data_IF_218504991881
#
_entry.id   IF_218504991881
#
_cell.length_a   1.000
_cell.length_b   1.000
_cell.length_c   1.000
_cell.angle_alpha   90.00
_cell.angle_beta   90.00
_cell.angle_gamma   90.00
#
_symmetry.space_group_name_H-M   'P 1'
#
loop_
_entity.id
_entity.type
_entity.pdbx_description
1 polymer ?
#
# COMPACT_ATOMS: atom_id res chain seq x y z
N UNK A 1 19.58 10.09 -31.00
CA UNK A 1 20.64 9.48 -29.78
C UNK A 1 20.12 10.32 -28.64
N UNK A 2 19.39 9.63 -27.49
CA UNK A 2 19.06 10.38 -26.22
C UNK A 2 20.79 10.31 -25.33
N UNK A 3 20.42 11.84 -24.74
CA UNK A 3 22.01 11.93 -23.88
C UNK A 3 21.45 11.75 -22.45
N UNK A 4 21.82 10.94 -21.50
CA UNK A 4 21.79 10.77 -20.54
C UNK A 4 21.72 11.32 -19.55
N UNK A 5 21.22 12.33 -18.56
CA UNK A 5 20.97 13.14 -17.48
C UNK A 5 21.98 11.82 -16.35
N UNK A 6 23.26 12.43 -16.43
CA UNK A 6 24.40 12.07 -15.54
C UNK A 6 24.70 12.78 -13.87
N UNK A 7 23.68 14.08 -13.69
CA UNK A 7 23.58 14.85 -13.35
C UNK A 7 22.43 14.76 -12.33
N UNK A 8 21.06 14.47 -12.53
CA UNK A 8 19.79 14.48 -12.28
C UNK A 8 19.96 13.72 -11.11
N UNK A 9 19.39 14.55 -10.04
CA UNK A 9 19.15 13.39 -8.63
C UNK A 9 18.04 13.54 -7.99
N UNK A 10 17.31 14.65 -8.57
CA UNK A 10 15.95 14.00 -8.04
C UNK A 10 14.91 14.81 -9.32
N UNK A 11 13.88 13.97 -9.51
CA UNK A 11 12.65 14.14 -10.47
C UNK A 11 11.69 14.10 -9.77
N UNK A 12 10.60 15.15 -10.24
CA UNK A 12 8.82 15.48 -9.99
C UNK A 12 8.65 15.41 -11.31
N UNK A 13 7.43 14.33 -11.17
CA UNK A 13 6.83 14.27 -12.77
C UNK A 13 5.14 14.36 -12.12
N UNK A 14 4.56 15.56 -12.58
CA UNK A 14 2.62 15.88 -11.92
C UNK A 14 2.35 15.85 -13.52
N UNK A 15 1.04 14.80 -13.84
CA UNK A 15 0.12 15.11 -14.74
C UNK A 15 0.68 14.81 -16.39
N UNK A 16 1.96 13.75 -16.10
CA UNK A 16 2.41 13.84 -17.30
C UNK A 16 2.24 11.85 -17.36
N UNK A 17 2.21 11.61 -18.78
CA UNK A 17 2.03 9.90 -19.11
C UNK A 17 4.09 9.98 -19.33
N UNK A 18 4.36 9.29 -19.38
CA UNK A 18 5.73 9.15 -19.13
C UNK A 18 6.31 7.65 -18.89
N UNK A 19 6.28 6.66 -19.72
CA UNK A 19 7.04 5.02 -19.00
C UNK A 19 8.11 5.04 -18.45
N UNK A 20 8.03 5.44 -17.15
CA UNK A 20 9.40 5.29 -16.28
C UNK A 20 10.26 4.31 -16.37
N UNK A 21 9.97 2.95 -17.10
CA UNK A 21 10.73 1.89 -17.17
C UNK A 21 11.92 2.34 -18.64
N UNK A 22 11.31 3.03 -19.45
CA UNK A 22 12.62 3.66 -20.28
C UNK A 22 13.10 5.22 -19.58
N UNK A 23 11.95 5.53 -18.87
CA UNK A 23 13.20 6.67 -18.72
C UNK A 23 14.01 6.85 -17.71
N UNK A 24 13.53 5.82 -16.57
CA UNK A 24 15.21 5.93 -15.38
C UNK A 24 16.25 5.74 -15.96
N UNK A 25 16.28 4.79 -16.60
CA UNK A 25 17.51 4.29 -17.17
C UNK A 25 18.92 5.66 -17.60
N UNK A 26 18.07 6.53 -17.79
CA UNK A 26 18.98 7.74 -18.30
C UNK A 26 19.07 8.66 -16.96
N UNK A 27 18.84 8.65 -15.98
CA UNK A 27 18.74 9.09 -14.73
C UNK A 27 19.79 8.15 -13.40
N UNK A 28 21.10 7.75 -13.84
CA UNK A 28 22.07 7.25 -13.31
C UNK A 28 22.37 7.41 -11.76
N UNK A 29 21.90 8.92 -11.37
CA UNK A 29 21.96 9.75 -10.27
C UNK A 29 20.60 9.70 -9.38
N UNK A 30 19.75 9.09 -9.89
CA UNK A 30 18.57 9.55 -9.45
C UNK A 30 18.35 9.25 -8.20
N UNK A 31 18.14 10.14 -6.59
CA UNK A 31 17.91 10.02 -5.66
C UNK A 31 16.86 10.01 -5.10
N UNK A 32 15.94 10.67 -5.72
CA UNK A 32 14.74 11.57 -5.69
C UNK A 32 13.78 11.08 -6.59
N UNK A 33 12.96 10.70 -6.38
CA UNK A 33 11.65 10.07 -7.60
C UNK A 33 10.18 10.97 -6.65
N UNK A 34 9.28 11.43 -7.39
CA UNK A 34 8.10 11.99 -7.15
C UNK A 34 6.90 12.00 -7.85
N UNK A 35 6.06 11.37 -7.99
CA UNK A 35 5.03 10.90 -9.33
C UNK A 35 3.58 11.29 -8.27
N UNK A 36 3.34 11.93 -9.28
CA UNK A 36 1.86 12.71 -8.89
C UNK A 36 1.22 12.92 -9.62
N UNK A 37 0.20 11.66 -10.16
CA UNK A 37 -0.48 11.07 -11.02
C UNK A 37 -2.08 11.67 -10.81
N UNK A 38 -2.23 12.98 -10.03
CA UNK A 38 -3.47 13.58 -9.58
C UNK A 38 -3.99 14.21 -11.15
N UNK A 39 -4.71 14.33 -12.09
CA UNK A 39 -5.25 14.82 -13.45
C UNK A 39 -4.47 14.32 -14.46
N UNK A 40 -6.00 13.14 -15.44
CA UNK A 40 -6.39 12.41 -16.73
C UNK A 40 -5.81 12.47 -17.12
N UNK A 41 -4.08 11.44 -16.41
CA UNK A 41 -4.21 10.51 -17.36
C UNK A 41 -3.64 8.78 -16.39
N UNK A 42 -3.85 7.86 -16.97
CA UNK A 42 -3.83 6.34 -16.51
C UNK A 42 -2.66 6.29 -16.63
N UNK A 43 -1.98 6.00 -14.78
CA UNK A 43 -0.99 5.24 -14.83
C UNK A 43 -0.57 4.21 -14.03
N UNK A 44 -1.40 3.37 -14.93
CA UNK A 44 -1.76 1.85 -14.13
C UNK A 44 -0.26 0.92 -14.22
N UNK A 45 0.56 1.29 -14.90
CA UNK A 45 1.96 0.61 -14.29
C UNK A 45 3.23 1.57 -14.08
N UNK A 46 3.62 1.62 -12.83
CA UNK A 46 4.47 2.19 -12.11
C UNK A 46 5.78 1.43 -12.01
N UNK A 47 6.56 0.79 -12.70
CA UNK A 47 7.59 0.65 -12.86
C UNK A 47 8.97 1.31 -12.92
N UNK A 48 9.90 0.58 -12.10
CA UNK A 48 11.09 1.78 -11.82
C UNK A 48 12.13 0.77 -11.24
N UNK A 49 13.13 0.91 -12.08
CA UNK A 49 14.15 0.18 -11.80
C UNK A 49 15.43 1.17 -11.68
N UNK A 50 15.86 1.30 -10.49
CA UNK A 50 17.30 2.13 -10.36
C UNK A 50 18.09 1.97 -9.29
N UNK A 51 18.82 1.80 -9.45
CA UNK A 51 20.83 1.49 -8.44
C UNK A 51 20.72 2.58 -7.45
N UNK A 52 19.86 3.88 -7.96
CA UNK A 52 20.46 4.96 -7.17
C UNK A 52 19.20 5.71 -6.24
N UNK A 53 18.17 5.06 -6.48
CA UNK A 53 16.93 5.33 -5.74
C UNK A 53 16.95 5.54 -4.77
N UNK A 54 16.89 6.72 -3.65
CA UNK A 54 16.59 6.61 -2.44
C UNK A 54 15.69 7.10 -1.80
N UNK A 55 14.62 7.55 -2.56
CA UNK A 55 13.28 8.19 -1.69
C UNK A 55 12.21 7.96 -3.29
N UNK A 56 11.08 7.29 -3.21
CA UNK A 56 10.15 7.23 -4.04
C UNK A 56 8.65 7.56 -3.23
N UNK A 57 8.04 8.71 -3.91
CA UNK A 57 6.86 9.27 -3.98
C UNK A 57 5.82 8.86 -4.47
N UNK A 58 4.69 8.51 -4.50
CA UNK A 58 3.71 8.25 -5.32
C UNK A 58 2.52 8.76 -4.86
N UNK A 59 1.85 10.38 -5.27
CA UNK A 59 0.50 10.36 -4.99
C UNK A 59 -0.56 9.98 -5.80
N UNK A 60 -1.55 9.78 -5.98
CA UNK A 60 -2.76 9.16 -6.71
C UNK A 60 -4.00 10.35 -6.58
N UNK A 61 -4.04 10.60 -7.23
CA UNK A 61 -5.88 11.04 -7.38
C UNK A 61 -7.11 10.24 -7.38
N UNK A 62 -7.51 10.64 -6.71
CA UNK A 62 -9.20 10.52 -6.13
C UNK A 62 -10.14 10.04 -7.20
N UNK A 63 -9.59 10.24 -8.62
CA UNK A 63 -10.76 9.94 -10.06
C UNK A 63 -10.32 9.32 -10.94
N UNK A 64 -9.92 7.91 -10.93
CA UNK A 64 -9.76 7.14 -11.70
C UNK A 64 -11.04 6.36 -12.38
N UNK A 65 -11.70 6.85 -14.02
CA UNK A 65 -12.07 6.16 -13.99
C UNK A 65 -12.08 4.84 -15.08
N UNK A 66 -11.31 4.00 -15.35
CA UNK A 66 -11.22 2.78 -15.78
C UNK A 66 -11.06 1.87 -15.10
N UNK A 67 -11.38 0.24 -15.78
CA UNK A 67 -12.05 -1.09 -15.01
C UNK A 67 -10.25 -1.12 -14.94
N UNK A 68 -9.37 -0.91 -14.77
CA UNK A 68 -7.63 -1.38 -15.06
C UNK A 68 -7.18 -1.88 -13.91
N UNK A 69 -6.33 -2.64 -14.40
CA UNK A 69 -5.54 -3.12 -13.12
C UNK A 69 -4.32 -2.49 -12.72
N UNK A 70 -4.07 -2.32 -11.18
CA UNK A 70 -3.03 -1.32 -10.78
C UNK A 70 -1.69 -2.22 -10.46
N UNK A 71 -0.27 -1.85 -11.36
CA UNK A 71 0.69 -2.96 -11.32
C UNK A 71 1.57 -1.64 -10.39
N UNK A 72 2.61 -1.79 -9.34
CA UNK A 72 3.39 -1.14 -8.91
C UNK A 72 4.82 -2.40 -8.90
N UNK A 73 5.83 -1.79 -9.45
CA UNK A 73 7.24 -2.68 -9.56
C UNK A 73 8.49 -1.83 -9.29
N UNK A 74 8.57 -1.77 -8.13
CA UNK A 74 9.31 -1.33 -7.50
C UNK A 74 11.00 -2.33 -7.58
N UNK A 75 12.27 -1.61 -7.84
CA UNK A 75 13.55 -2.72 -7.42
C UNK A 75 14.06 -1.36 -7.50
N UNK A 76 14.95 -0.79 -6.57
CA UNK A 76 15.95 -0.26 -5.73
C UNK A 76 16.34 -0.70 -4.48
N UNK A 77 17.77 -1.22 -4.49
CA UNK A 77 18.29 -1.94 -3.55
C UNK A 77 18.98 -0.44 -2.37
N UNK A 78 19.25 0.62 -2.57
CA UNK A 78 19.19 1.50 -1.78
C UNK A 78 17.99 2.43 -1.47
N UNK A 79 16.49 1.88 -1.63
CA UNK A 79 15.32 2.84 -1.08
C UNK A 79 15.38 2.39 0.44
N UNK A 80 15.54 4.07 0.73
CA UNK A 80 15.15 3.72 2.28
C UNK A 80 13.67 4.64 2.77
N UNK A 81 13.23 5.18 1.75
CA UNK A 81 11.93 5.75 2.06
C UNK A 81 10.92 5.15 0.88
N UNK A 82 9.80 5.15 0.84
CA UNK A 82 9.29 4.72 0.22
C UNK A 82 7.21 5.45 0.75
N UNK A 83 6.67 6.42 0.42
CA UNK A 83 5.55 7.28 0.31
C UNK A 83 4.39 6.53 -0.68
N UNK A 84 3.54 5.93 -0.64
CA UNK A 84 2.50 5.82 -1.83
C UNK A 84 1.41 5.57 -1.40
N UNK A 85 0.15 6.57 -2.22
CA UNK A 85 -0.95 6.28 -2.07
C UNK A 85 -1.72 5.68 -3.17
N UNK A 86 -2.85 4.92 -3.13
CA UNK A 86 -3.73 4.52 -4.12
C UNK A 86 -5.20 4.09 -3.95
N UNK A 87 -5.47 4.31 -4.92
CA UNK A 87 -7.12 4.03 -5.16
C UNK A 87 -7.41 2.83 -6.16
N UNK A 88 -7.65 1.97 -5.71
CA UNK A 88 -7.50 0.59 -6.91
C UNK A 88 -9.31 0.16 -7.12
N UNK A 89 -10.11 0.30 -8.10
CA UNK A 89 -11.48 -0.15 -8.54
C UNK A 89 -10.97 -1.50 -8.77
N UNK A 90 -10.13 -2.26 -9.04
CA UNK A 90 -9.91 -3.92 -9.36
C UNK A 90 -8.99 -4.58 -8.23
N UNK A 91 -7.99 -5.90 -8.97
CA UNK A 91 -6.81 -5.77 -8.66
C UNK A 91 -5.80 -5.16 -8.88
N UNK A 92 -4.87 -5.24 -7.25
CA UNK A 92 -3.58 -4.46 -7.43
C UNK A 92 -2.41 -5.75 -7.61
N UNK A 93 -1.22 -5.49 -8.23
CA UNK A 93 0.07 -5.57 -8.03
C UNK A 93 0.87 -4.97 -7.49
N UNK A 94 1.99 -5.78 -6.25
CA UNK A 94 2.87 -4.79 -6.07
C UNK A 94 3.80 -5.34 -5.81
N UNK A 95 5.11 -5.38 -5.97
CA UNK A 95 6.53 -6.07 -6.21
C UNK A 95 7.31 -4.91 -5.64
N UNK A 96 8.10 -5.15 -4.63
CA UNK A 96 8.67 -4.32 -4.00
C UNK A 96 10.17 -4.87 -3.45
N UNK A 97 11.52 -4.62 -4.54
CA UNK A 97 12.73 -5.04 -4.15
C UNK A 97 13.67 -4.40 -3.05
N UNK A 98 13.17 -3.57 -2.14
CA UNK A 98 13.89 -2.77 -1.77
C UNK A 98 14.22 -2.80 -0.08
N UNK A 99 15.40 -4.03 -0.14
CA UNK A 99 16.18 -4.39 1.43
C UNK A 99 16.57 -3.50 2.35
N UNK A 100 16.85 -2.49 1.98
CA UNK A 100 17.00 -0.60 2.66
C UNK A 100 16.02 -0.06 3.32
N UNK A 101 15.13 -0.53 2.99
CA UNK A 101 13.85 0.10 3.27
C UNK A 101 13.42 0.19 4.78
N UNK A 102 13.49 1.29 5.26
CA UNK A 102 13.13 1.70 6.54
C UNK A 102 11.69 2.48 6.90
N UNK A 103 11.86 3.48 6.15
CA UNK A 103 10.11 4.89 6.01
C UNK A 103 9.29 4.05 5.10
N UNK A 104 8.44 3.56 5.47
CA UNK A 104 7.11 3.19 4.76
C UNK A 104 5.56 3.97 5.30
N UNK A 105 5.59 4.54 4.38
CA UNK A 105 4.47 5.17 4.68
C UNK A 105 3.09 4.46 3.00
N UNK A 106 2.02 3.78 2.79
CA UNK A 106 1.37 2.89 2.37
C UNK A 106 0.32 3.09 2.66
N UNK A 107 -0.75 3.54 1.29
CA UNK A 107 -2.33 3.29 1.43
C UNK A 107 -2.87 2.88 0.15
N UNK A 108 -3.66 1.75 0.34
CA UNK A 108 -4.54 1.74 -1.14
C UNK A 108 -6.06 1.73 -0.61
N UNK A 109 -7.09 2.14 -1.04
CA UNK A 109 -8.29 2.27 -0.93
C UNK A 109 -9.03 1.46 -2.24
N UNK A 110 -10.31 1.11 -1.89
CA UNK A 110 -10.92 0.45 -2.80
C UNK A 110 -12.37 1.03 -3.26
N UNK A 111 -12.17 1.30 -4.49
CA UNK A 111 -13.84 1.57 -4.91
C UNK A 111 -15.12 0.60 -3.99
N UNK A 112 -14.74 -0.22 -4.08
CA UNK A 112 -15.87 -1.43 -3.79
C UNK A 112 -15.32 -2.56 -2.81
N UNK A 113 -15.65 -3.20 -2.27
CA UNK A 113 -14.82 -4.33 -1.12
C UNK A 113 -15.00 -5.52 -2.31
N UNK A 114 -14.50 -5.76 -2.57
CA UNK A 114 -13.79 -6.74 -3.68
C UNK A 114 -13.30 -8.23 -2.78
N UNK A 115 -12.92 -7.66 -2.12
CA UNK A 115 -12.32 -9.04 -1.01
C UNK A 115 -12.73 -9.02 0.72
N UNK A 116 -13.20 -9.78 1.06
CA UNK A 116 -13.46 -9.84 2.44
C UNK A 116 -13.91 -11.46 2.87
N UNK A 117 -14.95 -11.12 4.38
CA UNK A 117 -14.67 -12.20 5.14
C UNK A 117 -16.09 -12.26 5.70
N UNK A 118 -17.07 -13.31 5.44
CA UNK A 118 -18.56 -13.20 5.25
C UNK A 118 -19.25 -11.59 4.92
N UNK A 119 -19.56 -10.97 5.79
CA UNK A 119 -20.31 -9.65 5.61
C UNK A 119 -19.07 -8.67 5.87
N UNK A 120 -17.69 -8.81 5.65
CA UNK A 120 -16.82 -7.99 6.53
C UNK A 120 -15.98 -7.30 4.89
N UNK A 121 -16.26 -6.16 4.59
CA UNK A 121 -15.14 -5.91 3.07
C UNK A 121 -14.21 -5.33 3.37
N UNK A 122 -13.09 -5.38 3.26
CA UNK A 122 -11.83 -4.62 3.16
C UNK A 122 -11.79 -3.58 2.42
N UNK A 123 -12.10 -2.19 2.86
CA UNK A 123 -12.07 -1.14 2.31
C UNK A 123 -10.62 0.02 1.99
N UNK A 124 -9.96 -0.57 3.01
CA UNK A 124 -8.70 0.30 2.61
C UNK A 124 -7.38 -0.21 3.30
N UNK A 125 -6.22 -0.81 2.78
CA UNK A 125 -4.75 -1.32 3.54
C UNK A 125 -3.74 -0.18 3.58
N UNK A 126 -3.62 -0.29 4.58
CA UNK A 126 -2.59 0.86 4.96
C UNK A 126 -1.60 0.12 5.85
N UNK A 127 -0.36 0.83 5.58
CA UNK A 127 0.87 -0.16 6.10
C UNK A 127 2.00 1.43 6.72
N UNK A 128 2.32 1.45 7.51
CA UNK A 128 3.62 2.63 8.31
C UNK A 128 4.75 2.01 8.82
N UNK A 129 5.37 2.89 8.58
CA UNK A 129 6.45 2.88 9.66
C UNK A 129 6.22 4.00 11.11
N UNK A 130 5.37 3.08 11.98
CA UNK A 130 5.62 4.40 13.07
C UNK A 130 7.08 4.50 13.87
N UNK A 131 7.61 5.55 13.12
CA UNK A 131 9.06 6.29 14.64
C UNK A 131 7.74 6.41 15.39
N UNK A 132 8.58 5.70 16.70
CA UNK A 132 7.71 6.02 18.45
C UNK A 132 7.96 7.36 18.38
N UNK A 133 6.67 7.89 18.03
CA UNK A 133 6.67 9.98 18.50
C UNK A 133 6.91 9.81 19.91
N UNK A 134 8.08 10.28 20.35
CA UNK A 134 7.90 11.04 21.78
C UNK A 134 8.60 9.67 22.54
N UNK A 135 9.37 9.28 23.44
CA UNK A 135 10.34 9.11 24.57
C UNK A 135 12.05 8.97 24.28
N UNK A 136 12.13 9.08 25.56
CA UNK A 136 14.02 8.74 25.43
C UNK A 136 14.65 7.67 24.95
N UNK A 137 14.00 6.61 24.51
CA UNK A 137 14.47 5.44 23.91
C UNK A 137 14.43 5.29 22.38
N UNK A 138 15.16 5.05 21.98
CA UNK A 138 15.09 4.26 20.48
C UNK A 138 14.44 2.98 20.57
N UNK A 139 12.97 2.84 20.52
CA UNK A 139 12.62 1.76 20.25
C UNK A 139 12.74 1.54 18.51
N UNK A 140 12.38 -0.18 18.46
CA UNK A 140 13.00 -0.18 17.15
C UNK A 140 11.73 0.06 16.40
N UNK A 141 11.86 0.50 15.20
CA UNK A 141 10.99 0.96 13.89
C UNK A 141 9.83 0.16 13.82
N UNK A 142 8.81 0.45 14.42
CA UNK A 142 7.63 -0.91 14.71
C UNK A 142 6.52 -0.32 13.41
N UNK A 143 6.85 -1.33 12.25
CA UNK A 143 5.59 -1.42 11.02
C UNK A 143 4.35 -1.83 11.76
N UNK A 144 3.51 -1.06 11.17
CA UNK A 144 2.19 -1.21 11.62
C UNK A 144 1.23 -1.06 10.29
N UNK A 145 0.77 -2.50 10.14
CA UNK A 145 -0.95 -2.88 8.88
C UNK A 145 -1.76 -2.11 9.25
N UNK A 146 -2.73 -1.69 8.90
CA UNK A 146 -3.96 -0.58 9.27
C UNK A 146 -4.82 -1.41 8.36
N UNK A 147 -5.99 -1.98 8.81
CA UNK A 147 -7.12 -2.11 7.77
C UNK A 147 -7.84 -1.97 7.57
N UNK A 148 -9.08 -1.26 7.00
CA UNK A 148 -9.98 -0.90 7.38
C UNK A 148 -11.21 -1.82 6.68
N UNK A 149 -12.20 -2.13 7.52
CA UNK A 149 -12.53 -2.85 7.01
C UNK A 149 -14.37 -2.18 7.33
N UNK A 150 -15.65 -2.56 6.49
CA UNK A 150 -16.84 -2.22 7.01
C UNK A 150 -17.78 -3.53 6.24
N UNK A 151 -18.85 -2.99 6.52
CA UNK A 151 -19.54 -3.94 6.26
C UNK A 151 -20.35 -3.93 4.41
N UNK A 152 -20.09 -5.42 3.97
CA UNK A 152 -20.91 -5.12 2.67
C UNK A 152 -22.73 -4.98 2.78
N UNK A 153 -23.37 -3.91 1.62
CA UNK A 153 -24.90 -3.70 1.78
C UNK A 153 -25.37 -4.85 1.16
N UNK A 154 -24.41 -5.59 0.10
CA UNK A 154 -25.43 -6.59 -0.68
C UNK A 154 -24.99 -7.65 -0.26
N UNK A 155 -25.84 -9.18 -0.83
CA UNK A 155 -25.58 -10.03 -0.73
C UNK A 155 -24.08 -10.74 -1.73
N UNK A 156 -22.99 -9.96 -1.09
CA UNK A 156 -21.70 -10.27 -1.94
C UNK A 156 -20.61 -11.25 -1.10
N UNK A 157 -21.17 -12.70 -2.10
CA UNK A 157 -20.35 -13.99 -1.91
C UNK A 157 -19.37 -13.37 -2.31
N UNK A 158 -18.07 -14.27 -1.14
CA UNK A 158 -16.75 -13.69 -1.71
C UNK A 158 -16.20 -15.08 -2.14
N UNK A 159 -15.81 -15.63 -3.52
CA UNK A 159 -14.95 -16.78 -3.71
C UNK A 159 -14.29 -17.17 -3.32
N UNK A 160 -13.51 -18.34 -2.38
CA UNK A 160 -12.34 -18.34 -2.12
C UNK A 160 -11.57 -17.31 -0.99
N UNK A 161 -12.84 -16.90 0.34
CA UNK A 161 -12.76 -15.94 1.20
C UNK A 161 -11.25 -15.71 1.62
N UNK A 162 -11.17 -16.95 1.73
CA UNK A 162 -9.85 -16.90 3.19
C UNK A 162 -8.40 -16.76 2.64
N UNK A 163 -8.73 -17.73 1.28
CA UNK A 163 -7.45 -17.38 0.68
C UNK A 163 -7.17 -16.09 -0.68
N UNK A 164 -8.45 -15.77 -0.71
CA UNK A 164 -8.17 -14.44 -1.77
C UNK A 164 -8.00 -12.96 -0.95
N UNK A 165 -8.67 -12.89 0.42
CA UNK A 165 -8.41 -12.06 1.47
C UNK A 165 -6.83 -12.19 2.23
N UNK A 166 -6.28 -13.15 2.05
CA UNK A 166 -5.10 -13.12 2.82
C UNK A 166 -4.13 -12.89 1.72
N UNK A 167 -4.49 -13.39 0.79
CA UNK A 167 -3.48 -13.11 -0.66
C UNK A 167 -3.59 -11.29 -0.91
N UNK A 168 -4.94 -10.91 -0.81
CA UNK A 168 -4.50 -9.57 -1.01
C UNK A 168 -3.77 -8.56 0.04
N UNK A 169 -4.27 -9.15 1.77
CA UNK A 169 -3.55 -8.50 2.44
C UNK A 169 -1.51 -8.18 2.46
N UNK A 170 -1.33 -9.60 1.80
CA UNK A 170 0.03 -10.27 1.59
C UNK A 170 0.71 -8.97 0.75
N UNK A 171 0.09 -8.43 -0.54
CA UNK A 171 -0.02 -7.83 -1.71
C UNK A 171 0.80 -6.76 -1.39
N UNK A 172 0.23 -5.91 -0.04
CA UNK A 172 0.53 -4.63 0.79
C UNK A 172 1.48 -4.69 1.65
N UNK A 173 2.27 -6.06 2.00
CA UNK A 173 3.07 -6.19 2.91
C UNK A 173 4.49 -5.64 2.70
N UNK A 174 4.33 -4.48 2.19
CA UNK A 174 6.00 -4.58 1.58
C UNK A 174 7.23 -4.79 2.24
N UNK A 175 7.15 -4.62 3.72
CA UNK A 175 8.55 -5.27 4.65
C UNK A 175 7.51 -6.07 5.77
N UNK A 176 7.91 -6.72 6.64
CA UNK A 176 7.77 -7.09 7.73
C UNK A 176 7.00 -6.21 8.82
N UNK A 177 5.88 -6.54 9.48
CA UNK A 177 5.24 -5.79 10.38
C UNK A 177 5.35 -6.28 12.05
N UNK A 178 4.91 -5.85 12.61
CA UNK A 178 4.58 -5.84 14.09
C UNK A 178 3.25 -5.62 14.79
N UNK A 179 2.95 -4.26 14.29
CA UNK A 179 1.36 -4.30 14.60
C UNK A 179 -0.19 -3.86 13.92
N UNK A 180 -1.04 -4.37 14.11
CA UNK A 180 -1.86 -4.15 13.60
C UNK A 180 -3.16 -3.35 13.97
N UNK A 181 -3.06 -2.43 12.72
CA UNK A 181 -4.75 -1.38 13.36
C UNK A 181 -5.62 -1.85 12.66
N UNK A 182 -6.78 -2.34 13.60
CA UNK A 182 -7.63 -2.56 13.03
C UNK A 182 -9.43 -1.72 12.79
N UNK A 183 -9.51 -0.89 11.54
CA UNK A 183 -10.71 -0.07 11.77
C UNK A 183 -11.77 -0.63 10.97
N UNK A 184 -12.89 -1.46 12.31
CA UNK A 184 -14.00 -1.58 11.89
C UNK A 184 -15.42 -0.56 12.04
N UNK A 185 -15.50 -0.35 10.45
CA UNK A 185 -17.30 0.73 10.63
C UNK A 185 -18.09 -0.69 11.20
N UNK A 186 -19.15 -0.78 12.25
CA UNK A 186 -19.92 -1.22 12.26
C UNK A 186 -21.22 -0.57 12.53
N UNK A 187 -22.91 -1.39 11.95
CA UNK A 187 -24.10 -0.91 12.54
C UNK A 187 -24.74 -1.84 13.58
N UNK A 188 -23.96 -2.22 14.46
CA UNK A 188 -24.69 -3.32 15.53
C UNK A 188 -24.12 -4.60 15.69
N UNK A 189 -23.40 -5.06 13.76
CA UNK A 189 -22.88 -6.10 13.89
C UNK A 189 -22.23 -6.55 14.81
N UNK A 190 -21.99 -8.25 15.16
CA UNK A 190 -21.20 -8.42 15.96
C UNK A 190 -19.52 -9.23 15.15
N UNK A 191 -18.13 -8.21 15.44
CA UNK A 191 -17.21 -8.34 14.53
C UNK A 191 -16.26 -9.12 15.54
N UNK A 192 -16.67 -9.93 16.57
CA UNK A 192 -16.03 -10.94 17.32
C UNK A 192 -15.39 -12.36 16.33
N UNK A 193 -16.34 -12.41 15.73
CA UNK A 193 -15.96 -13.80 14.88
C UNK A 193 -14.64 -13.50 13.76
N UNK A 194 -15.37 -12.11 12.74
CA UNK A 194 -14.09 -11.66 11.60
C UNK A 194 -12.92 -11.46 12.65
N UNK A 195 -13.08 -11.19 13.95
CA UNK A 195 -11.27 -10.63 14.15
C UNK A 195 -10.58 -11.40 14.68
N UNK A 196 -11.11 -12.75 15.13
CA UNK A 196 -11.05 -14.36 15.67
C UNK A 196 -10.56 -15.09 14.48
N UNK A 197 -11.14 -14.47 13.44
CA UNK A 197 -10.70 -15.45 11.82
C UNK A 197 -9.37 -14.77 11.16
N UNK A 198 -9.87 -13.34 11.17
CA UNK A 198 -8.00 -12.63 10.71
C UNK A 198 -7.36 -13.01 11.54
N UNK A 199 -7.37 -12.90 12.88
CA UNK A 199 -5.99 -13.08 13.65
C UNK A 199 -5.65 -14.57 13.68
N UNK A 200 -6.25 -15.55 13.22
CA UNK A 200 -5.93 -17.29 12.57
C UNK A 200 -5.11 -17.37 11.47
N UNK A 201 -5.15 -15.83 10.79
CA UNK A 201 -4.75 -16.09 9.07
C UNK A 201 -2.88 -16.39 10.19
N UNK A 202 -2.19 -17.27 9.35
CA UNK A 202 -0.71 -17.25 9.83
C UNK A 202 0.20 -16.51 9.46
N UNK A 203 -0.03 -15.64 8.41
CA UNK A 203 0.91 -14.52 8.59
C UNK A 203 0.34 -13.27 9.63
N UNK A 204 -0.53 -13.32 9.81
CA UNK A 204 -0.95 -12.15 10.92
C UNK A 204 -0.59 -12.71 12.42
N UNK A 205 -0.76 -14.17 12.22
CA UNK A 205 -0.79 -14.64 13.72
C UNK A 205 0.65 -14.54 14.17
N UNK A 206 1.74 -14.87 13.22
CA UNK A 206 2.83 -15.00 13.34
C UNK A 206 3.56 -13.52 13.68
N UNK A 207 2.98 -12.82 12.71
CA UNK A 207 4.20 -11.25 13.03
C UNK A 207 3.81 -10.52 14.17
N UNK A 208 2.37 -10.98 14.41
CA UNK A 208 1.66 -9.61 15.03
C UNK A 208 2.57 -9.86 16.85
N UNK A 209 2.43 -8.36 17.40
CA UNK A 209 2.60 -8.25 18.43
C UNK A 209 2.26 -7.59 18.94
N UNK A 210 1.51 -6.31 18.70
CA UNK A 210 0.32 -5.18 18.74
C UNK A 210 -0.94 -5.10 18.16
N UNK A 211 -2.04 -5.75 19.01
CA UNK A 211 -3.16 -4.96 18.10
C UNK A 211 -4.03 -3.98 18.91
N UNK A 212 -4.53 -3.36 18.09
CA UNK A 212 -5.38 -1.99 18.25
C UNK A 212 -6.73 -2.02 17.32
N UNK A 213 -7.79 -2.21 18.23
CA UNK A 213 -9.14 -2.04 17.25
C UNK A 213 -9.87 -0.97 17.64
N UNK A 214 -10.09 -0.26 16.06
CA UNK A 214 -11.20 0.66 16.35
C UNK A 214 -12.23 0.78 15.59
N UNK A 215 -13.31 1.18 16.77
CA UNK A 215 -14.98 0.75 16.10
C UNK A 215 -14.95 2.28 15.79
N UNK A 216 -15.91 2.56 14.59
CA UNK A 216 -16.21 3.38 13.91
C UNK A 216 -17.64 3.45 13.63
N UNK A 217 -18.88 4.14 14.66
CA UNK A 217 -19.98 3.87 14.77
C UNK A 217 -20.51 4.70 13.42
N UNK A 218 -21.06 3.94 12.60
CA UNK A 218 -21.89 5.05 11.44
C UNK A 218 -23.21 5.62 12.85
N UNK A 219 -23.55 6.95 12.53
CA UNK A 219 -25.05 7.23 12.50
C UNK A 219 -26.09 6.90 12.05
#
# INVERSE_FOLDING_TARGET
YYVPFRSLERLSLSGCHIDLATFIPFCQRLRVLRLNTTGLVDMSNITVHSASLEELVVEHGNRWTGRTRTHISVDSPVLKQLTASFHACGNIGVSILAPMLDKVWWRCSYAKPIYGLGLWGLSEVGFNTNAGRGACVQLPSVHVLSLHISPVQDSVSFPNADLSFAAEIDKHMVTNFSGLDLHLSTKGHMFGTFVLHLLGMHRIHTALRNLKIVLLRSE
#
